data_IF_467223139358
#
_entry.id   IF_467223139358
#
_cell.length_a   1.000
_cell.length_b   1.000
_cell.length_c   1.000
_cell.angle_alpha   90.00
_cell.angle_beta   90.00
_cell.angle_gamma   90.00
#
_symmetry.space_group_name_H-M   'P 1'
#
loop_
_entity.id
_entity.type
_entity.pdbx_description
1 polymer ?
#
# COMPACT_ATOMS: atom_id res chain seq x y z
N UNK A 1 -12.85 -15.61 7.48
CA UNK A 1 -13.14 -14.18 8.72
C UNK A 1 -11.78 -13.52 8.76
N UNK A 2 -11.40 -12.62 9.54
CA UNK A 2 -10.02 -12.41 10.03
C UNK A 2 -9.47 -13.35 10.95
N UNK A 3 -8.41 -13.34 11.05
CA UNK A 3 -7.84 -14.20 11.57
C UNK A 3 -7.55 -13.61 13.35
N UNK A 4 -8.11 -13.75 14.75
CA UNK A 4 -8.35 -12.71 15.47
C UNK A 4 -7.48 -13.63 16.88
N UNK A 5 -6.41 -14.99 16.39
CA UNK A 5 -5.86 -15.49 17.45
C UNK A 5 -3.89 -15.31 17.45
N UNK A 6 -3.52 -14.99 17.97
CA UNK A 6 -2.41 -14.53 17.88
C UNK A 6 -1.52 -16.13 18.12
N UNK A 7 -0.75 -16.72 17.64
CA UNK A 7 0.22 -17.71 17.76
C UNK A 7 1.99 -17.18 18.37
N UNK A 8 1.80 -15.93 18.08
CA UNK A 8 2.94 -15.29 18.60
C UNK A 8 3.02 -13.78 18.50
N UNK A 9 4.55 -12.88 19.05
CA UNK A 9 4.15 -11.70 19.54
C UNK A 9 4.14 -10.59 18.68
N UNK A 10 4.69 -10.77 17.17
CA UNK A 10 4.50 -10.24 16.03
C UNK A 10 2.91 -10.14 15.11
N UNK A 11 1.93 -11.28 15.52
CA UNK A 11 0.79 -11.58 15.04
C UNK A 11 0.04 -10.70 16.11
N UNK A 12 0.35 -11.07 17.44
CA UNK A 12 -0.46 -10.28 18.57
C UNK A 12 0.03 -8.78 18.38
N UNK A 13 0.68 -8.41 18.01
CA UNK A 13 1.39 -7.09 17.66
C UNK A 13 0.38 -6.13 16.74
N UNK A 14 0.09 -7.45 15.38
CA UNK A 14 -0.66 -6.76 14.13
C UNK A 14 -1.82 -6.69 14.77
N UNK A 15 -2.44 -7.77 15.18
CA UNK A 15 -4.13 -7.57 15.85
C UNK A 15 -3.82 -6.43 16.55
N UNK A 16 -3.26 -6.07 17.79
CA UNK A 16 -3.43 -4.85 18.63
C UNK A 16 -3.35 -3.50 18.00
N UNK A 17 -2.43 -3.32 16.61
CA UNK A 17 -2.22 -1.94 16.23
C UNK A 17 -3.64 -1.94 15.07
N UNK A 18 -4.06 -3.17 14.56
CA UNK A 18 -5.29 -3.16 13.51
C UNK A 18 -6.60 -2.78 14.41
N UNK A 19 -6.37 -2.97 15.69
CA UNK A 19 -7.88 -2.86 16.85
C UNK A 19 -7.84 -1.28 17.09
N UNK A 20 -6.40 -0.99 17.40
CA UNK A 20 -6.35 0.80 18.14
C UNK A 20 -5.52 1.66 17.45
N UNK A 21 -5.19 1.42 16.09
CA UNK A 21 -4.51 2.15 14.90
C UNK A 21 -5.21 2.35 13.42
N UNK A 22 -6.43 1.29 13.49
CA UNK A 22 -7.06 0.72 12.31
C UNK A 22 -6.30 0.21 11.19
N UNK A 23 -5.09 0.04 11.55
CA UNK A 23 -4.35 -0.72 10.65
C UNK A 23 -2.82 -1.22 11.25
N UNK A 24 -2.37 -2.32 10.52
CA UNK A 24 -1.01 -2.26 11.04
C UNK A 24 -0.34 -2.09 9.26
N UNK A 25 0.86 -1.75 9.54
CA UNK A 25 1.56 -1.47 8.42
C UNK A 25 3.21 -2.26 8.34
N UNK A 26 3.47 -2.76 7.72
CA UNK A 26 4.45 -3.21 7.08
C UNK A 26 5.46 -2.68 6.02
N UNK A 27 6.47 -2.83 6.47
CA UNK A 27 7.41 -2.61 5.36
C UNK A 27 8.70 -3.17 5.00
N UNK A 28 8.94 -3.87 3.59
CA UNK A 28 9.41 -4.74 3.46
C UNK A 28 10.94 -3.89 2.84
N UNK A 29 12.02 -4.82 3.30
CA UNK A 29 12.80 -4.23 2.80
C UNK A 29 13.54 -4.19 1.13
N UNK A 30 14.41 -3.83 0.69
CA UNK A 30 15.12 -3.83 -0.97
C UNK A 30 15.55 -5.30 -0.53
N UNK A 31 15.45 -5.96 -2.01
CA UNK A 31 15.75 -7.39 -2.06
C UNK A 31 16.16 -7.57 -3.50
N UNK A 32 17.60 -7.52 -3.74
CA UNK A 32 17.91 -7.43 -5.43
C UNK A 32 17.72 -6.47 -6.34
N UNK A 33 16.53 -6.55 -7.11
CA UNK A 33 16.37 -6.23 -7.96
C UNK A 33 15.26 -5.17 -7.70
N UNK A 34 14.13 -5.76 -6.02
CA UNK A 34 12.89 -5.34 -6.07
C UNK A 34 12.98 -4.16 -5.15
N UNK A 35 11.98 -3.05 -5.06
CA UNK A 35 12.43 -1.91 -4.48
C UNK A 35 11.41 -2.28 -3.64
N UNK A 36 11.63 -1.32 -2.46
CA UNK A 36 11.55 -1.64 -0.70
C UNK A 36 10.10 -1.50 -0.78
N UNK A 37 9.14 -1.36 -0.42
CA UNK A 37 7.38 -1.42 -0.17
C UNK A 37 6.87 -1.49 1.33
N UNK A 38 6.10 -0.73 1.84
CA UNK A 38 5.07 -1.01 2.75
C UNK A 38 3.80 -1.21 2.49
N UNK A 39 3.15 -1.60 3.11
CA UNK A 39 1.19 -1.97 2.62
C UNK A 39 0.59 -1.56 4.07
N UNK A 40 -0.55 -1.69 4.02
CA UNK A 40 -1.39 -2.05 5.29
C UNK A 40 -1.86 -2.92 5.27
N UNK A 41 -2.50 -3.79 6.47
CA UNK A 41 -3.38 -4.55 6.74
C UNK A 41 -4.17 -4.42 7.86
N UNK A 42 -5.37 -4.45 7.62
CA UNK A 42 -7.17 -4.49 8.32
C UNK A 42 -7.63 -2.95 8.21
N UNK A 43 -7.40 -2.52 6.71
CA UNK A 43 -7.97 -1.43 6.78
C UNK A 43 -9.48 -1.66 5.94
N UNK A 44 -9.33 -2.87 5.12
CA UNK A 44 -10.61 -3.45 4.33
C UNK A 44 -11.16 -4.21 6.02
N UNK A 45 -10.78 -4.51 6.64
CA UNK A 45 -11.64 -4.99 7.79
C UNK A 45 -12.62 -3.94 8.62
N UNK A 46 -11.97 -2.78 8.65
CA UNK A 46 -12.01 -1.93 9.80
C UNK A 46 -13.23 -0.62 9.09
N UNK A 47 -12.97 -0.54 7.67
CA UNK A 47 -13.54 0.69 6.66
C UNK A 47 -14.41 -0.18 5.71
N UNK A 48 -14.33 -1.03 4.97
CA UNK A 48 -14.42 -1.44 3.77
C UNK A 48 -13.85 -1.24 2.59
N UNK A 49 -12.84 -0.68 2.92
CA UNK A 49 -12.31 -0.06 1.25
C UNK A 49 -11.09 -0.76 1.37
N UNK A 50 -10.00 -1.10 -0.10
CA UNK A 50 -9.31 -1.46 0.17
C UNK A 50 -7.79 -1.24 0.69
N UNK A 51 -7.31 -2.00 1.24
CA UNK A 51 -5.61 -2.15 1.94
C UNK A 51 -4.78 -1.15 0.79
N UNK A 52 -3.79 -0.40 1.04
CA UNK A 52 -3.14 0.63 0.36
C UNK A 52 -1.24 -0.03 0.56
N UNK A 53 -1.10 0.40 -0.92
CA UNK A 53 0.89 -0.73 -1.05
C UNK A 53 1.13 0.56 -2.08
N UNK A 54 2.60 1.00 -1.41
CA UNK A 54 3.41 2.06 -1.31
C UNK A 54 4.72 1.65 -1.77
N UNK A 55 5.59 2.10 -3.17
CA UNK A 55 6.39 1.43 -3.38
C UNK A 55 7.66 2.38 -3.73
N UNK A 56 9.13 1.88 -3.23
CA UNK A 56 10.18 2.43 -4.08
C UNK A 56 9.87 4.10 -2.87
N UNK A 57 9.90 4.47 -1.69
CA UNK A 57 9.65 4.96 -0.67
C UNK A 57 10.30 4.63 0.44
N UNK A 58 11.07 5.56 1.35
CA UNK A 58 11.69 5.28 2.65
C UNK A 58 10.52 5.05 3.21
N UNK A 59 10.49 4.16 4.50
CA UNK A 59 9.89 3.96 5.63
C UNK A 59 8.95 5.03 5.77
N UNK A 60 9.67 5.54 6.75
CA UNK A 60 8.95 7.21 7.16
C UNK A 60 8.18 7.70 6.17
N UNK A 61 8.51 7.80 5.32
CA UNK A 61 7.52 8.51 4.07
C UNK A 61 6.43 7.13 3.89
N UNK A 62 6.47 6.17 3.19
CA UNK A 62 5.58 5.51 3.11
C UNK A 62 4.56 5.44 4.05
N UNK A 63 4.86 5.09 5.22
CA UNK A 63 4.18 5.08 6.83
C UNK A 63 3.24 6.34 6.98
N UNK A 64 3.59 7.43 6.69
CA UNK A 64 3.37 9.02 6.85
C UNK A 64 1.98 8.71 5.88
N UNK A 65 2.48 8.17 4.40
CA UNK A 65 1.10 7.88 3.29
C UNK A 65 0.08 6.92 4.01
N UNK A 66 0.89 6.17 4.37
CA UNK A 66 -0.65 4.68 5.24
C UNK A 66 -1.47 5.27 5.77
N UNK A 67 -0.98 5.73 7.16
CA UNK A 67 -1.44 6.68 8.28
C UNK A 67 -2.50 8.03 7.65
N UNK A 68 -2.01 8.59 6.88
CA UNK A 68 -3.08 9.49 6.24
C UNK A 68 -3.69 8.97 5.41
N UNK A 69 -3.92 7.57 4.51
CA UNK A 69 -5.02 7.34 3.92
C UNK A 69 -5.65 6.76 4.92
N UNK A 70 -5.38 5.67 6.04
CA UNK A 70 -6.00 4.71 6.98
C UNK A 70 -6.82 5.94 7.85
N UNK A 71 -6.75 7.41 8.14
CA UNK A 71 -7.51 8.48 8.93
C UNK A 71 -8.22 8.99 7.84
N UNK A 72 -8.08 9.46 6.73
CA UNK A 72 -8.95 9.78 5.68
C UNK A 72 -10.40 8.77 5.47
N UNK A 73 -10.11 7.39 5.06
CA UNK A 73 -11.00 6.43 5.32
C UNK A 73 -11.63 5.96 6.12
N UNK A 74 -11.36 6.40 7.66
CA UNK A 74 -11.78 6.12 8.83
C UNK A 74 -13.17 7.35 8.76
N UNK A 75 -12.42 8.77 8.65
CA UNK A 75 -13.10 9.72 8.37
C UNK A 75 -14.47 9.45 7.05
N UNK A 76 -14.54 8.93 6.46
CA UNK A 76 -15.59 8.54 5.38
C UNK A 76 -15.30 8.79 4.01
N UNK A 77 -14.03 9.07 3.59
CA UNK A 77 -13.56 9.28 2.35
C UNK A 77 -13.08 7.96 1.72
N UNK A 78 -13.54 7.75 0.44
CA UNK A 78 -13.08 6.90 -0.62
C UNK A 78 -12.21 7.24 -2.02
N UNK A 79 -11.09 6.63 -2.33
CA UNK A 79 -10.62 6.29 -3.82
C UNK A 79 -10.78 5.35 -4.16
N UNK A 80 -10.71 5.86 -5.38
CA UNK A 80 -11.39 4.90 -7.02
C UNK A 80 -10.27 4.36 -7.63
N UNK A 81 -9.56 3.73 -7.87
CA UNK A 81 -8.18 3.54 -9.25
C UNK A 81 -8.79 4.50 -10.02
N UNK A 82 -7.75 4.75 -10.31
CA UNK A 82 -7.48 5.96 -11.72
C UNK A 82 -7.98 7.35 -11.11
N UNK A 83 -8.46 7.52 -9.58
CA UNK A 83 -8.46 8.90 -9.28
C UNK A 83 -7.26 9.60 -8.54
N UNK A 84 -7.17 10.69 -8.89
CA UNK A 84 -6.11 11.24 -8.12
C UNK A 84 -6.37 12.60 -6.83
N UNK A 85 -5.83 12.24 -5.99
CA UNK A 85 -5.94 12.88 -4.56
C UNK A 85 -4.10 13.74 -3.94
N UNK A 86 -4.77 14.84 -3.47
CA UNK A 86 -3.58 15.79 -2.91
C UNK A 86 -3.69 15.14 -1.44
N UNK A 87 -2.32 15.79 -1.01
CA UNK A 87 -1.86 15.57 0.35
C UNK A 87 -1.87 14.70 1.37
N UNK A 88 -0.92 13.18 0.33
CA UNK A 88 -0.17 11.93 0.78
C UNK A 88 1.17 12.64 0.69
N UNK A 89 1.61 13.60 -0.23
CA UNK A 89 2.98 13.88 -0.33
C UNK A 89 3.06 15.18 -0.17
N UNK A 90 4.07 15.49 0.46
CA UNK A 90 4.67 17.06 0.92
C UNK A 90 4.73 17.51 -0.52
N UNK A 91 4.38 19.43 -0.38
CA UNK A 91 4.99 20.05 -1.66
C UNK A 91 4.02 20.11 -2.73
N UNK A 92 2.77 19.62 -2.63
CA UNK A 92 1.68 20.00 -3.32
C UNK A 92 1.10 18.99 -4.52
N UNK A 93 1.97 17.80 -4.65
CA UNK A 93 1.98 16.95 -5.31
C UNK A 93 0.81 16.03 -5.34
N UNK A 94 0.07 15.67 -6.38
CA UNK A 94 -0.93 15.32 -6.33
C UNK A 94 -0.38 13.28 -6.28
N UNK A 95 -1.33 12.65 -6.08
CA UNK A 95 -0.95 11.10 -5.89
C UNK A 95 -2.19 10.52 -7.19
N UNK A 96 -1.58 9.27 -7.80
CA UNK A 96 -3.00 8.24 -8.44
C UNK A 96 -3.05 7.00 -7.55
N UNK A 97 -4.35 6.73 -7.65
CA UNK A 97 -4.59 5.31 -7.02
C UNK A 97 -4.71 4.24 -8.31
N UNK A 98 -3.64 3.24 -8.16
CA UNK A 98 -3.43 2.36 -9.05
C UNK A 98 -4.05 1.17 -8.52
N UNK A 99 -4.57 0.18 -9.76
CA UNK A 99 -5.17 -1.25 -9.67
C UNK A 99 -3.74 -1.48 -8.76
N UNK A 100 -3.99 -2.80 -8.10
CA UNK A 100 -3.60 -4.10 -8.26
C UNK A 100 -3.77 -5.17 -8.63
N UNK A 101 -3.06 -5.95 -9.38
CA UNK A 101 -3.49 -7.65 -10.13
C UNK A 101 -3.31 -8.80 -8.76
N UNK A 102 -4.32 -9.33 -8.84
CA UNK A 102 -4.19 -10.51 -7.25
C UNK A 102 -2.58 -11.25 -7.52
N UNK A 103 -2.32 -11.49 -8.65
CA UNK A 103 -1.25 -12.43 -8.80
C UNK A 103 -0.17 -12.25 -8.44
N UNK A 104 0.53 -10.52 -7.61
CA UNK A 104 1.22 -10.18 -6.53
C UNK A 104 0.62 -10.59 -5.27
N UNK A 105 -0.59 -11.46 -4.79
CA UNK A 105 -0.58 -11.55 -3.69
C UNK A 105 0.15 -12.03 -2.85
N UNK A 106 0.82 -13.63 -3.36
CA UNK A 106 1.34 -14.60 -2.24
C UNK A 106 2.75 -13.62 -2.62
N UNK A 107 2.96 -12.80 -3.12
CA UNK A 107 4.86 -12.58 -3.36
C UNK A 107 4.79 -11.23 -2.28
N UNK A 108 3.93 -10.16 -1.91
CA UNK A 108 3.90 -9.24 -1.53
C UNK A 108 3.31 -9.23 -0.17
N UNK A 109 1.64 -9.83 0.04
CA UNK A 109 0.51 -9.38 1.43
C UNK A 109 0.58 -10.99 2.07
N UNK A 110 1.57 -11.48 2.18
CA UNK A 110 1.75 -12.13 3.25
C UNK A 110 0.88 -12.52 4.51
N UNK A 111 1.33 -10.51 5.05
CA UNK A 111 0.52 -10.95 6.20
C UNK A 111 -1.35 -10.10 5.90
N UNK A 112 -1.69 -9.95 5.06
CA UNK A 112 -2.80 -9.71 4.35
C UNK A 112 -3.25 -11.11 4.38
N UNK A 113 -2.87 -11.95 3.52
CA UNK A 113 -3.40 -13.36 3.66
C UNK A 113 -3.87 -14.15 4.97
N UNK A 114 -2.59 -13.67 5.51
CA UNK A 114 -2.69 -14.19 6.73
C UNK A 114 -4.08 -13.82 7.56
N UNK A 115 -3.95 -12.27 7.60
CA UNK A 115 -4.89 -11.80 8.62
C UNK A 115 -6.42 -12.35 8.19
N UNK A 116 -6.81 -12.43 6.47
CA UNK A 116 -8.30 -12.24 5.88
C UNK A 116 -8.19 -13.64 5.96
N UNK A 117 -7.28 -14.84 5.95
CA UNK A 117 -7.35 -16.55 6.33
C UNK A 117 -7.62 -16.25 4.44
N UNK A 118 -6.55 -16.03 3.71
CA UNK A 118 -6.95 -15.94 1.86
C UNK A 118 -6.65 -14.68 1.23
N UNK A 119 -6.72 -14.85 0.07
CA UNK A 119 -6.56 -13.38 -0.68
C UNK A 119 -7.75 -13.09 -0.93
N UNK A 120 -9.10 -12.99 -0.24
CA UNK A 120 -10.07 -12.32 -0.84
C UNK A 120 -10.28 -10.90 0.19
N UNK A 121 -9.14 -10.25 -0.47
CA UNK A 121 -8.91 -8.50 -0.61
C UNK A 121 -8.72 -7.84 -1.41
N UNK A 122 -8.94 -6.55 -0.98
CA UNK A 122 -8.65 -5.52 -2.77
C UNK A 122 -7.56 -4.75 -1.68
N UNK A 123 -6.13 -4.53 -2.61
CA UNK A 123 -5.58 -3.57 -2.63
C UNK A 123 -5.21 -2.81 -3.41
N UNK A 124 -5.30 -1.52 -3.33
CA UNK A 124 -4.85 -0.49 -4.29
C UNK A 124 -2.97 -0.08 -4.22
N UNK A 125 -2.47 0.87 -4.98
CA UNK A 125 -1.20 1.20 -4.94
C UNK A 125 -1.32 2.82 -5.13
N UNK A 126 -0.53 3.54 -4.00
CA UNK A 126 -0.50 4.94 -4.32
C UNK A 126 0.51 5.24 -5.33
N UNK A 127 0.07 5.71 -6.22
CA UNK A 127 1.19 6.00 -7.24
C UNK A 127 1.33 7.35 -7.34
N UNK A 128 2.72 7.76 -7.39
CA UNK A 128 2.95 8.68 -7.09
C UNK A 128 4.21 9.64 -8.48
N UNK A 129 4.34 10.85 -8.55
CA UNK A 129 4.99 11.62 -9.73
C UNK A 129 6.34 12.07 -9.08
N UNK A 130 7.71 11.61 -9.96
CA UNK A 130 9.11 12.28 -9.33
C UNK A 130 8.64 13.94 -8.81
N UNK A 131 9.90 14.22 -8.18
CA UNK A 131 9.73 15.81 -7.99
C UNK A 131 9.54 17.16 -8.93
N UNK A 132 9.99 16.80 -10.52
CA UNK A 132 9.72 16.86 -11.72
C UNK A 132 8.36 17.10 -11.67
N UNK A 133 7.59 16.17 -11.47
CA UNK A 133 5.75 16.08 -11.85
C UNK A 133 5.68 14.83 -12.71
N UNK A 134 6.82 14.06 -12.82
CA UNK A 134 7.12 13.17 -13.82
C UNK A 134 6.38 11.80 -13.37
N UNK A 135 5.38 11.65 -14.11
CA UNK A 135 4.70 10.07 -13.63
C UNK A 135 5.04 8.60 -14.57
N UNK A 136 5.48 7.38 -13.95
CA UNK A 136 5.92 6.08 -14.28
C UNK A 136 5.56 6.38 -15.18
N UNK A 137 4.48 6.29 -16.05
CA UNK A 137 3.95 6.09 -17.18
C UNK A 137 4.38 7.11 -18.59
N UNK A 138 4.91 8.15 -17.55
CA UNK A 138 5.00 9.58 -18.78
C UNK A 138 6.00 9.17 -19.49
N UNK A 139 6.05 9.52 -20.86
CA UNK A 139 7.32 8.86 -21.50
C UNK A 139 9.05 9.61 -21.20
N UNK A 140 9.03 10.80 -20.44
CA UNK A 140 10.28 11.40 -19.68
C UNK A 140 10.63 11.02 -18.35
N UNK A 141 9.64 9.53 -17.90
CA UNK A 141 10.02 9.08 -17.01
C UNK A 141 11.58 7.87 -16.91
N UNK A 142 12.20 7.71 -16.67
CA UNK A 142 13.86 7.21 -16.78
C UNK A 142 13.82 6.24 -15.90
N UNK A 143 14.50 5.01 -16.52
CA UNK A 143 13.96 3.62 -16.03
C UNK A 143 14.44 3.23 -14.58
N UNK A 144 15.30 3.96 -14.13
CA UNK A 144 15.45 4.17 -12.68
C UNK A 144 14.34 4.37 -12.04
N UNK A 145 13.10 5.60 -12.29
CA UNK A 145 12.20 5.71 -11.66
C UNK A 145 11.05 4.84 -11.99
N UNK A 146 11.01 4.41 -12.62
CA UNK A 146 10.00 3.16 -13.22
C UNK A 146 10.42 1.47 -12.68
N UNK A 147 11.59 1.85 -12.12
CA UNK A 147 12.02 0.02 -11.85
C UNK A 147 11.82 0.59 -10.25
N UNK A 148 12.09 1.46 -9.76
CA UNK A 148 12.18 2.22 -8.74
C UNK A 148 10.42 1.98 -8.05
N UNK A 149 9.60 2.33 -9.17
CA UNK A 149 8.19 2.30 -8.56
C UNK A 149 7.33 1.70 -9.45
N UNK A 150 7.37 0.12 -9.78
CA UNK A 150 6.89 -0.83 -10.37
C UNK A 150 4.95 -0.53 -10.76
N UNK A 151 4.50 -0.79 -11.32
CA UNK A 151 2.70 -0.87 -11.70
C UNK A 151 2.42 -2.02 -11.33
N UNK A 152 1.55 -2.17 -10.69
CA UNK A 152 1.43 -3.56 -10.28
C UNK A 152 0.22 -4.37 -10.96
N UNK A 153 -0.32 -3.10 -12.10
CA UNK A 153 -2.05 -3.75 -12.64
C UNK A 153 -1.91 -4.62 -13.40
N UNK A 154 -0.71 -5.50 -13.51
CA UNK A 154 -0.70 -6.68 -14.48
C UNK A 154 -0.25 -7.36 -14.08
N UNK A 155 -0.45 -9.08 -14.28
CA UNK A 155 0.53 -10.00 -13.77
C UNK A 155 1.84 -9.80 -13.32
N UNK A 156 2.59 -10.39 -12.82
CA UNK A 156 4.46 -10.77 -12.19
C UNK A 156 4.53 -11.50 -13.39
N UNK A 157 5.31 -10.95 -13.20
CA UNK A 157 6.26 -11.29 -15.14
C UNK A 157 7.01 -12.53 -15.11
#
# INVERSE_FOLDING_TARGET
MPNREAKDAEEAKALAGIEEYGCHILYVLEEDEHPPFAYSVGIEHNFGVPELVVIGLKPELSMTIINEYCRRVRGGERFRVGERASGFLGGGFDCQFGAVHPGHYPDCFGWDIWFYDGPDFRIVQLIFPSTSGVWPWDAEADEWFRKRQPLLDTPPS
#
